data_IF_583466290155
#
_entry.id   IF_583466290155
#
_cell.length_a   1.000
_cell.length_b   1.000
_cell.length_c   1.000
_cell.angle_alpha   90.00
_cell.angle_beta   90.00
_cell.angle_gamma   90.00
#
_symmetry.space_group_name_H-M   'P 1'
#
loop_
_entity.id
_entity.type
_entity.pdbx_description
1 polymer ?
#
# COMPACT_ATOMS: atom_id res chain seq x y z
N UNK A 1 -4.91 20.54 7.33
CA UNK A 1 -6.72 21.27 6.98
C UNK A 1 -7.39 21.15 8.00
N UNK A 2 -7.53 19.82 8.21
CA UNK A 2 -8.40 19.39 9.52
C UNK A 2 -7.84 19.58 10.69
N UNK A 3 -6.74 19.72 11.11
CA UNK A 3 -5.96 19.47 12.44
C UNK A 3 -5.86 21.46 12.49
N UNK A 4 -5.40 22.16 11.59
CA UNK A 4 -5.98 23.83 11.65
C UNK A 4 -7.19 24.10 12.30
N UNK A 5 -8.21 23.67 11.57
CA UNK A 5 -9.62 23.86 11.82
C UNK A 5 -9.99 23.50 13.42
N UNK A 6 -9.79 22.21 14.03
CA UNK A 6 -9.58 21.81 15.21
C UNK A 6 -8.98 22.65 16.17
N UNK A 7 -7.89 23.14 15.88
CA UNK A 7 -7.49 23.98 16.67
C UNK A 7 -7.57 26.05 16.83
N UNK A 8 -8.57 26.13 15.99
CA UNK A 8 -9.34 27.10 16.17
C UNK A 8 -10.63 27.86 17.35
N UNK A 9 -10.06 28.79 17.71
CA UNK A 9 -11.09 29.06 18.50
C UNK A 9 -12.44 29.98 18.23
N UNK A 10 -12.20 30.03 16.79
CA UNK A 10 -13.54 30.30 16.72
C UNK A 10 -14.31 29.48 15.68
N UNK A 11 -14.10 27.57 15.46
CA UNK A 11 -14.97 26.97 15.10
C UNK A 11 -16.14 27.03 15.43
N UNK A 12 -17.17 26.91 14.75
CA UNK A 12 -18.82 26.91 14.71
C UNK A 12 -18.98 25.13 15.44
N UNK A 13 -20.28 25.03 16.28
CA UNK A 13 -20.32 23.39 16.71
C UNK A 13 -20.68 22.98 15.58
N UNK A 14 -21.02 23.30 14.48
CA UNK A 14 -21.68 22.30 13.23
C UNK A 14 -19.92 22.48 13.00
N UNK A 15 -18.94 22.87 12.21
CA UNK A 15 -17.75 23.11 11.82
C UNK A 15 -17.05 21.52 12.73
N UNK A 16 -17.03 21.70 14.24
CA UNK A 16 -16.03 20.77 15.00
C UNK A 16 -16.88 19.43 14.59
N UNK A 17 -18.10 19.21 14.99
CA UNK A 17 -19.16 18.08 14.19
C UNK A 17 -18.90 17.71 13.42
N UNK A 18 -18.04 17.84 11.94
CA UNK A 18 -18.05 17.65 11.19
C UNK A 18 -16.91 16.97 10.79
N UNK A 19 -15.83 18.30 11.24
CA UNK A 19 -14.29 18.03 11.41
C UNK A 19 -13.58 16.91 12.41
N UNK A 20 -14.27 16.66 13.57
CA UNK A 20 -13.75 15.76 13.96
C UNK A 20 -14.04 14.00 14.18
N UNK A 21 -14.98 14.06 13.14
CA UNK A 21 -14.59 12.09 13.15
C UNK A 21 -13.60 11.65 12.32
N UNK A 22 -13.49 13.19 11.11
CA UNK A 22 -12.44 12.64 10.12
C UNK A 22 -11.02 12.81 11.15
N UNK A 23 -11.14 13.68 12.07
CA UNK A 23 -9.68 13.79 12.76
C UNK A 23 -9.61 12.55 13.17
N UNK A 24 -10.37 12.05 14.11
CA UNK A 24 -10.36 10.66 14.82
C UNK A 24 -9.99 9.74 14.03
N UNK A 25 -10.37 9.13 12.99
CA UNK A 25 -9.94 8.46 11.95
C UNK A 25 -8.74 8.64 11.67
N UNK A 26 -8.26 9.65 11.02
CA UNK A 26 -7.11 10.27 10.44
C UNK A 26 -6.01 10.06 11.76
N UNK A 27 -6.34 9.97 12.88
CA UNK A 27 -5.70 10.14 13.89
C UNK A 27 -5.49 8.46 14.37
N UNK A 28 -6.23 7.77 14.65
CA UNK A 28 -6.40 6.31 14.05
C UNK A 28 -5.69 5.71 13.05
N UNK A 29 -5.70 5.94 12.40
CA UNK A 29 -4.69 5.99 10.89
C UNK A 29 -3.38 5.50 11.34
N UNK A 30 -3.08 7.17 11.70
CA UNK A 30 -1.96 7.60 12.13
C UNK A 30 -1.33 7.03 13.48
N UNK A 31 -1.76 6.16 14.05
CA UNK A 31 -0.99 4.88 15.00
C UNK A 31 -1.26 3.65 14.48
N UNK A 32 -2.08 3.21 13.39
CA UNK A 32 -2.65 1.86 12.89
C UNK A 32 -1.48 1.29 11.84
N UNK A 33 -1.51 3.01 11.17
CA UNK A 33 -1.13 2.56 9.98
C UNK A 33 0.23 2.74 9.63
N UNK A 34 1.09 1.07 9.74
CA UNK A 34 2.57 1.22 9.74
C UNK A 34 2.93 1.41 7.78
N UNK A 35 3.48 2.76 7.75
CA UNK A 35 3.86 3.33 6.42
C UNK A 35 5.14 2.24 6.42
N UNK A 36 4.97 1.63 5.38
CA UNK A 36 6.69 0.96 4.36
C UNK A 36 7.41 2.18 3.94
N UNK A 37 8.50 2.71 4.80
CA UNK A 37 9.41 3.83 3.86
C UNK A 37 9.66 3.80 2.93
N UNK A 38 10.00 4.79 2.04
CA UNK A 38 10.51 4.58 0.75
C UNK A 38 10.31 3.62 -0.18
N UNK A 39 9.26 2.93 0.05
CA UNK A 39 8.21 2.08 -1.27
C UNK A 39 9.24 2.27 -1.99
N UNK A 40 9.09 3.32 -2.82
CA UNK A 40 9.50 3.59 -4.08
C UNK A 40 10.53 3.41 -4.60
N UNK A 41 11.23 2.75 -3.91
CA UNK A 41 13.11 2.29 -3.86
C UNK A 41 12.42 1.52 -5.38
N UNK A 42 11.81 0.51 -4.46
CA UNK A 42 11.58 -1.02 -4.53
C UNK A 42 10.61 -0.83 -6.36
N UNK A 43 10.61 -0.06 -7.17
CA UNK A 43 10.45 0.32 -8.42
C UNK A 43 10.64 -0.33 -9.29
N UNK A 44 10.03 -1.37 -10.29
CA UNK A 44 11.04 -1.55 -11.54
C UNK A 44 10.53 -0.62 -12.57
N UNK A 45 11.58 -0.71 -13.29
CA UNK A 45 11.66 0.35 -14.54
C UNK A 45 10.65 -0.10 -15.80
N UNK A 46 10.13 0.44 -16.36
CA UNK A 46 8.94 0.58 -17.65
C UNK A 46 9.36 -0.07 -18.73
N UNK A 47 10.82 -0.30 -18.64
CA UNK A 47 11.86 -0.78 -19.94
C UNK A 47 11.98 -1.98 -19.68
N UNK A 48 12.10 -3.01 -18.20
CA UNK A 48 12.24 -3.90 -18.06
C UNK A 48 10.58 -5.14 -18.10
N UNK A 49 11.31 -6.56 -17.86
CA UNK A 49 10.31 -7.69 -17.88
C UNK A 49 9.52 -7.55 -16.73
N UNK A 50 10.21 -7.09 -16.06
CA UNK A 50 9.46 -7.16 -14.65
C UNK A 50 8.33 -6.01 -14.37
N UNK A 51 8.49 -5.31 -14.99
CA UNK A 51 7.47 -4.13 -15.24
C UNK A 51 5.76 -4.65 -15.87
N UNK A 52 6.43 -5.64 -16.98
CA UNK A 52 5.58 -6.41 -17.75
C UNK A 52 4.86 -7.21 -16.45
N UNK A 53 5.51 -8.24 -16.22
CA UNK A 53 5.23 -9.20 -14.97
C UNK A 53 3.98 -8.20 -13.89
N UNK A 54 4.74 -7.20 -13.45
CA UNK A 54 3.72 -6.04 -12.72
C UNK A 54 2.34 -6.12 -13.14
N UNK A 55 2.17 -5.28 -14.55
CA UNK A 55 1.22 -4.66 -14.77
C UNK A 55 0.09 -5.87 -15.37
N UNK A 56 0.71 -7.53 -15.62
CA UNK A 56 -0.27 -8.11 -15.91
C UNK A 56 -0.77 -8.76 -14.22
N UNK A 57 0.15 -8.94 -13.22
CA UNK A 57 -0.05 -9.65 -11.92
C UNK A 57 -1.36 -8.48 -11.22
N UNK A 58 -0.91 -7.30 -11.42
CA UNK A 58 -1.75 -6.15 -10.97
C UNK A 58 -2.88 -6.01 -11.44
N UNK A 59 -3.22 -5.99 -12.99
CA UNK A 59 -4.59 -6.66 -13.55
C UNK A 59 -5.33 -7.83 -13.19
N UNK A 60 -4.77 -9.04 -12.78
CA UNK A 60 -5.53 -10.03 -12.59
C UNK A 60 -5.84 -10.01 -11.16
N UNK A 61 -4.64 -9.47 -10.54
CA UNK A 61 -5.11 -8.80 -8.84
C UNK A 61 -6.65 -8.77 -8.66
N UNK A 62 -6.46 -7.26 -9.31
CA UNK A 62 -8.07 -6.66 -9.22
C UNK A 62 -9.20 -6.90 -9.84
N UNK A 63 -9.11 -7.88 -10.90
CA UNK A 63 -10.19 -8.61 -11.00
C UNK A 63 -10.49 -9.69 -10.11
N UNK A 64 -9.48 -10.43 -10.18
CA UNK A 64 -9.71 -11.59 -8.63
C UNK A 64 -10.49 -11.22 -7.47
N UNK A 65 -9.65 -10.02 -7.09
CA UNK A 65 -10.11 -9.79 -5.42
C UNK A 65 -11.45 -9.06 -5.47
N UNK A 66 -12.20 -8.86 -6.57
CA UNK A 66 -13.38 -8.54 -6.22
C UNK A 66 -14.51 -9.86 -6.60
N UNK A 67 -14.17 -11.40 -7.49
CA UNK A 67 -14.44 -12.37 -7.09
C UNK A 67 -14.63 -12.93 -5.55
N UNK A 68 -13.15 -12.87 -4.89
CA UNK A 68 -13.24 -13.08 -3.72
C UNK A 68 -13.93 -12.56 -2.50
N UNK A 69 -14.15 -11.57 -2.74
CA UNK A 69 -15.23 -10.06 -2.32
C UNK A 69 -17.08 -10.73 -2.49
N UNK A 70 -16.70 -11.27 -3.78
CA UNK A 70 -18.23 -11.62 -3.52
C UNK A 70 -18.48 -12.86 -3.63
N UNK A 71 -17.70 -14.01 -2.81
CA UNK A 71 -17.94 -15.22 -2.88
C UNK A 71 -19.09 -15.79 -2.23
N UNK A 72 -19.56 -16.66 -2.60
CA UNK A 72 -20.75 -17.11 -1.84
C UNK A 72 -20.65 -17.81 -0.08
N UNK A 73 -19.33 -17.91 0.18
CA UNK A 73 -18.89 -18.74 1.57
C UNK A 73 -17.42 -18.18 1.55
N UNK A 74 -17.23 -18.50 2.89
CA UNK A 74 -15.18 -18.37 3.03
C UNK A 74 -14.81 -19.07 2.70
N UNK A 75 -15.44 -20.66 2.55
CA UNK A 75 -14.39 -21.64 1.87
C UNK A 75 -14.57 -21.24 0.29
N UNK A 76 -15.52 -20.61 -0.17
CA UNK A 76 -15.39 -20.49 -1.65
C UNK A 76 -14.62 -18.90 -2.11
N UNK A 77 -14.40 -18.84 -1.40
CA UNK A 77 -13.46 -17.07 -1.20
C UNK A 77 -11.89 -17.87 -0.81
N UNK A 78 -11.83 -18.72 -0.28
CA UNK A 78 -10.43 -19.00 0.15
C UNK A 78 -9.85 -20.12 -1.05
N UNK A 79 -10.50 -20.40 -1.94
CA UNK A 79 -10.49 -21.15 -3.01
C UNK A 79 -10.10 -20.31 -4.24
N UNK A 80 -10.86 -19.16 -4.29
CA UNK A 80 -10.53 -18.16 -5.22
C UNK A 80 -9.24 -17.48 -5.33
N UNK A 81 -8.55 -17.67 -3.71
CA UNK A 81 -7.82 -17.02 -3.22
C UNK A 81 -6.36 -17.87 -3.31
N UNK A 82 -6.66 -19.26 -3.12
CA UNK A 82 -5.69 -20.08 -3.63
C UNK A 82 -5.39 -20.32 -5.26
N UNK A 83 -6.32 -19.85 -5.83
CA UNK A 83 -6.32 -19.94 -7.43
C UNK A 83 -5.09 -18.67 -7.82
N UNK A 84 -5.82 -17.71 -6.87
CA UNK A 84 -5.43 -16.39 -7.73
C UNK A 84 -3.52 -16.20 -7.26
N UNK A 85 -3.03 -16.92 -6.07
CA UNK A 85 -1.98 -16.74 -5.26
C UNK A 85 -0.85 -18.18 -6.30
N UNK A 86 -1.44 -19.41 -6.50
CA UNK A 86 -0.80 -20.65 -7.52
C UNK A 86 -0.67 -19.59 -9.06
N UNK A 87 -2.09 -18.71 -9.33
CA UNK A 87 -1.38 -17.75 -10.94
C UNK A 87 -0.77 -17.23 -10.99
N UNK A 88 -0.55 -16.21 -9.66
CA UNK A 88 0.55 -15.09 -9.34
C UNK A 88 1.85 -15.31 -9.59
N UNK A 89 1.91 -16.77 -8.88
CA UNK A 89 3.05 -17.65 -8.38
C UNK A 89 4.06 -18.34 -9.59
N UNK A 90 2.76 -18.67 -10.79
CA UNK A 90 3.42 -19.29 -11.77
C UNK A 90 3.57 -18.04 -12.87
N UNK A 91 3.12 -16.92 -12.78
CA UNK A 91 3.35 -15.75 -13.61
C UNK A 91 4.77 -14.63 -13.50
N UNK A 92 5.25 -15.47 -12.08
CA UNK A 92 6.70 -14.27 -11.87
C UNK A 92 7.00 -13.38 -11.02
N UNK A 93 5.67 -13.94 -9.86
CA UNK A 93 5.51 -12.94 -8.48
C UNK A 93 7.03 -13.32 -7.77
N UNK A 94 7.89 -14.37 -8.09
CA UNK A 94 8.77 -14.26 -7.35
C UNK A 94 9.84 -13.16 -7.69
N UNK A 95 10.03 -13.66 -9.24
CA UNK A 95 10.85 -13.01 -9.98
C UNK A 95 10.81 -11.16 -9.92
N UNK A 96 9.20 -10.62 -9.68
CA UNK A 96 9.14 -9.68 -9.49
C UNK A 96 9.23 -9.09 -7.93
N UNK A 97 9.33 -9.59 -7.27
CA UNK A 97 9.13 -9.41 -5.63
C UNK A 97 11.03 -10.00 -5.61
N UNK A 98 11.93 -10.16 -5.70
CA UNK A 98 13.32 -10.38 -6.36
C UNK A 98 14.40 -9.27 -6.79
N UNK A 99 13.27 -8.76 -8.08
CA UNK A 99 13.90 -7.63 -8.43
C UNK A 99 13.54 -6.37 -7.85
N UNK A 100 12.32 -6.36 -7.27
CA UNK A 100 12.01 -5.29 -6.06
C UNK A 100 12.82 -5.06 -4.89
N UNK A 101 12.96 -6.02 -4.55
CA UNK A 101 14.05 -6.33 -2.94
C UNK A 101 14.99 -5.71 -3.94
N UNK A 102 16.14 -6.34 -4.69
CA UNK A 102 16.97 -5.30 -5.17
C UNK A 102 16.94 -4.53 -5.46
N UNK A 103 16.57 -3.49 -6.21
CA UNK A 103 16.26 -2.10 -6.34
C UNK A 103 16.21 -1.35 -5.10
N UNK A 104 15.07 -2.20 -4.06
CA UNK A 104 15.53 -1.38 -2.68
C UNK A 104 16.27 -1.13 -1.87
N UNK A 105 17.32 -2.57 -1.80
CA UNK A 105 18.53 -2.78 -1.21
C UNK A 105 19.85 -1.71 -1.95
N UNK A 106 19.71 -1.60 -2.95
CA UNK A 106 20.50 -1.17 -3.86
C UNK A 106 20.12 0.66 -3.98
N UNK A 107 19.14 0.95 -3.53
CA UNK A 107 18.84 2.58 -3.19
C UNK A 107 19.46 3.30 -1.90
N UNK A 108 19.05 2.00 -1.25
CA UNK A 108 19.42 2.38 0.73
C UNK A 108 20.89 2.85 0.92
N UNK A 109 22.01 2.67 0.12
CA UNK A 109 22.99 3.42 0.48
C UNK A 109 23.62 4.83 -0.04
N UNK A 110 22.41 5.18 -0.99
CA UNK A 110 22.69 6.27 -1.84
C UNK A 110 21.90 7.10 -1.55
N UNK A 111 20.84 7.61 0.08
CA UNK A 111 20.09 8.17 0.67
C UNK A 111 20.60 7.71 2.05
N UNK A 112 21.43 6.96 2.69
CA UNK A 112 21.42 6.81 3.74
C UNK A 112 21.70 8.12 5.00
N UNK A 113 21.97 9.42 4.34
CA UNK A 113 21.87 10.61 5.12
C UNK A 113 21.21 10.76 5.14
N UNK A 114 20.07 10.98 4.26
CA UNK A 114 18.79 11.31 4.30
C UNK A 114 18.05 10.36 5.45
N UNK A 115 17.96 9.07 5.29
CA UNK A 115 17.22 7.81 6.31
C UNK A 115 18.10 8.43 7.35
N UNK A 116 19.41 8.73 7.52
CA UNK A 116 19.43 9.49 9.08
C UNK A 116 19.08 10.47 9.49
N UNK A 117 18.93 11.07 8.68
CA UNK A 117 17.52 12.41 9.40
C UNK A 117 16.25 12.05 9.14
N UNK A 118 15.99 11.88 8.82
CA UNK A 118 14.56 11.32 9.11
C UNK A 118 14.22 9.65 8.93
N UNK A 119 14.31 9.34 10.11
CA UNK A 119 14.38 7.33 10.94
C UNK A 119 13.03 7.24 10.86
N UNK A 120 12.71 6.37 10.38
CA UNK A 120 11.42 5.48 10.53
C UNK A 120 11.14 5.38 11.82
N UNK A 121 10.03 5.67 11.77
CA UNK A 121 9.62 5.37 13.65
C UNK A 121 8.55 3.89 13.43
#
# INVERSE_FOLDING_TARGET
>A
KIASMMSQTNATEQQLAWSKPQYDLLSYLKTTYKSVPYWYFARVSSDTDEYTIQTKLDSYWKNTTTSIIMAESAEAAEVLYDEMMQYMNDNGLGDLEAAMTANYQAQLPLYADYIAENPID
#
